data_IF_114601241509
#
_entry.id   IF_114601241509
#
_cell.length_a   1.000
_cell.length_b   1.000
_cell.length_c   1.000
_cell.angle_alpha   90.00
_cell.angle_beta   90.00
_cell.angle_gamma   90.00
#
_symmetry.space_group_name_H-M   'P 1'
#
loop_
_entity.id
_entity.type
_entity.pdbx_description
1 polymer ?
#
# COMPACT_ATOMS: atom_id res chain seq x y z
N UNK A 1 -0.14 -1.36 -28.29
CA UNK A 1 0.41 -3.14 -27.46
C UNK A 1 -0.87 -3.78 -27.90
N UNK A 2 -0.56 -5.16 -28.15
CA UNK A 2 -1.92 -5.83 -28.62
C UNK A 2 -2.24 -6.13 -27.09
N UNK A 3 -3.50 -6.26 -27.17
CA UNK A 3 -4.06 -7.03 -25.89
C UNK A 3 -3.99 -8.67 -25.53
N UNK A 4 -4.12 -9.71 -26.44
CA UNK A 4 -3.44 -10.49 -26.34
C UNK A 4 -2.50 -11.10 -25.48
N UNK A 5 -1.03 -10.06 -25.44
CA UNK A 5 0.38 -10.22 -25.09
C UNK A 5 0.31 -10.33 -23.64
N UNK A 6 -0.93 -8.96 -23.28
CA UNK A 6 -1.13 -8.43 -21.66
C UNK A 6 -1.89 -9.94 -21.18
N UNK A 7 -2.91 -9.85 -21.88
CA UNK A 7 -3.85 -11.00 -20.90
C UNK A 7 -2.95 -12.09 -21.18
N UNK A 8 -1.61 -12.80 -21.66
CA UNK A 8 -0.95 -14.19 -22.02
C UNK A 8 0.01 -13.82 -20.32
N UNK A 9 0.48 -12.34 -20.19
CA UNK A 9 1.43 -12.15 -19.24
C UNK A 9 0.76 -12.38 -17.65
N UNK A 10 -0.22 -11.76 -17.60
CA UNK A 10 -1.49 -12.08 -16.36
C UNK A 10 -1.54 -13.48 -16.46
N UNK A 11 -1.82 -14.02 -17.05
CA UNK A 11 -2.06 -15.79 -16.98
C UNK A 11 -1.16 -16.37 -16.10
N UNK A 12 0.38 -16.33 -17.15
CA UNK A 12 1.75 -16.56 -16.49
C UNK A 12 2.22 -16.45 -14.92
N UNK A 13 1.78 -14.66 -14.42
CA UNK A 13 2.58 -13.96 -13.80
C UNK A 13 1.65 -13.36 -12.90
N UNK A 14 0.10 -13.69 -13.13
CA UNK A 14 -0.53 -12.99 -12.30
C UNK A 14 -1.33 -11.67 -12.55
N UNK A 15 -2.81 -11.54 -11.89
CA UNK A 15 -3.34 -9.88 -12.49
C UNK A 15 -2.82 -9.16 -11.58
N UNK A 16 -1.77 -7.50 -12.16
CA UNK A 16 -1.34 -7.04 -11.30
C UNK A 16 -2.66 -5.90 -11.20
N UNK A 17 -2.60 -5.03 -10.31
CA UNK A 17 -3.46 -3.54 -10.63
C UNK A 17 -2.59 -2.68 -9.45
N UNK A 18 -2.42 -1.41 -9.76
CA UNK A 18 -1.30 -0.68 -9.32
C UNK A 18 -2.42 0.93 -9.26
N UNK A 19 -2.22 1.44 -8.06
CA UNK A 19 -2.96 2.95 -7.95
C UNK A 19 -2.18 3.97 -6.98
N UNK A 20 -2.04 5.39 -7.30
CA UNK A 20 -1.03 6.30 -6.59
C UNK A 20 -1.36 7.10 -5.96
N UNK A 21 -1.93 7.52 -4.49
CA UNK A 21 -2.54 8.24 -4.13
C UNK A 21 -1.38 9.10 -3.70
N UNK A 22 -2.12 10.67 -3.51
CA UNK A 22 -1.05 12.01 -3.14
C UNK A 22 -1.68 12.29 -2.26
N UNK A 23 -1.32 12.80 -0.79
CA UNK A 23 -2.14 13.13 0.32
C UNK A 23 -1.49 14.83 0.36
N UNK A 24 -2.23 15.95 -0.66
CA UNK A 24 -1.87 16.76 0.03
C UNK A 24 -1.87 17.89 1.56
N UNK A 25 -1.08 17.70 1.93
CA UNK A 25 -1.35 18.88 3.31
C UNK A 25 -1.10 20.44 3.33
N UNK A 26 -2.04 21.02 3.07
CA UNK A 26 -2.01 22.23 2.70
C UNK A 26 -1.81 23.00 3.96
N UNK A 27 -1.37 24.50 3.74
CA UNK A 27 -1.05 25.36 4.88
C UNK A 27 0.14 25.36 4.95
N UNK A 28 0.39 26.22 6.58
CA UNK A 28 1.89 26.28 7.20
C UNK A 28 2.24 25.24 8.24
N UNK A 29 1.21 24.43 8.53
CA UNK A 29 1.22 23.07 9.27
C UNK A 29 1.40 21.92 8.71
N UNK A 30 1.41 22.21 7.15
CA UNK A 30 1.50 20.86 6.12
C UNK A 30 2.79 20.04 6.31
N UNK A 31 3.72 20.06 6.34
CA UNK A 31 4.95 19.80 6.58
C UNK A 31 5.26 18.91 8.21
N UNK A 32 4.33 19.34 9.20
CA UNK A 32 4.13 18.84 10.63
C UNK A 32 3.37 17.74 10.05
N UNK A 33 1.91 17.72 9.37
CA UNK A 33 1.20 16.91 9.63
C UNK A 33 1.53 15.80 8.80
N UNK A 34 2.51 15.85 7.82
CA UNK A 34 3.22 14.87 7.42
C UNK A 34 4.31 14.33 8.02
N UNK A 35 4.88 15.00 8.96
CA UNK A 35 5.76 13.91 9.82
C UNK A 35 4.71 13.37 11.08
N UNK A 36 3.40 13.69 11.34
CA UNK A 36 2.88 13.27 12.19
C UNK A 36 2.26 11.79 11.54
N UNK A 37 1.69 12.39 10.37
CA UNK A 37 0.66 11.26 10.02
C UNK A 37 1.81 9.59 9.31
N UNK A 38 3.55 10.35 8.75
CA UNK A 38 4.41 9.22 8.90
C UNK A 38 4.43 8.55 9.93
N UNK A 39 4.83 9.18 11.27
CA UNK A 39 4.54 8.67 12.60
C UNK A 39 3.58 7.68 12.94
N UNK A 40 2.58 8.09 12.43
CA UNK A 40 0.96 6.79 12.96
C UNK A 40 1.48 6.12 12.24
N UNK A 41 1.35 6.11 10.77
CA UNK A 41 1.88 4.99 10.46
C UNK A 41 2.99 3.85 10.97
N UNK A 42 3.55 4.41 11.79
CA UNK A 42 5.17 3.51 12.03
C UNK A 42 4.59 3.46 13.50
N UNK A 43 3.83 3.66 13.96
CA UNK A 43 3.35 3.32 15.53
C UNK A 43 2.23 2.65 15.94
N UNK A 44 1.40 3.26 14.90
CA UNK A 44 0.14 2.80 14.89
C UNK A 44 -1.05 2.77 13.63
N UNK A 45 -0.08 1.90 12.88
CA UNK A 45 -0.37 1.29 11.35
C UNK A 45 -1.98 1.17 11.69
N UNK A 46 -3.14 1.33 10.42
CA UNK A 46 -4.34 0.90 10.32
C UNK A 46 -4.19 -0.67 10.84
N UNK A 47 -5.40 -1.52 11.05
CA UNK A 47 -5.12 -2.89 11.56
C UNK A 47 -5.95 -3.63 10.14
N UNK A 48 -6.82 -2.64 9.73
CA UNK A 48 -7.41 -3.28 8.39
C UNK A 48 -7.43 -2.55 7.21
N UNK A 49 -7.18 -2.60 5.85
CA UNK A 49 -7.60 -1.70 4.86
C UNK A 49 -8.14 -2.58 3.95
N UNK A 50 -9.17 -1.84 3.69
CA UNK A 50 -11.09 -2.19 2.81
C UNK A 50 -11.17 -3.40 3.84
N UNK A 51 -11.07 -4.72 3.13
CA UNK A 51 -11.67 -5.55 3.54
C UNK A 51 -9.98 -6.82 4.00
N UNK A 52 -9.07 -6.53 4.21
CA UNK A 52 -8.35 -6.91 4.34
C UNK A 52 -7.55 -6.76 5.71
N UNK A 53 -7.00 -7.92 6.35
CA UNK A 53 -5.49 -7.44 7.49
C UNK A 53 -4.60 -6.97 7.06
N UNK A 54 -4.05 -6.37 8.20
CA UNK A 54 -2.45 -5.45 8.21
C UNK A 54 -1.84 -6.55 8.92
N UNK A 55 -0.93 -7.39 7.79
CA UNK A 55 -0.43 -8.57 8.75
C UNK A 55 0.94 -8.27 8.89
N UNK A 56 1.40 -7.41 8.55
CA UNK A 56 2.92 -6.62 8.81
C UNK A 56 3.51 -5.48 8.74
N UNK A 57 4.53 -4.89 8.86
CA UNK A 57 4.89 -3.32 8.23
C UNK A 57 6.33 -3.50 8.30
N UNK A 58 6.80 -3.52 7.46
CA UNK A 58 8.44 -3.01 6.66
C UNK A 58 8.85 -1.99 6.80
N UNK A 59 9.61 -1.01 7.45
CA UNK A 59 10.11 0.26 7.75
C UNK A 59 11.47 0.02 7.26
N UNK A 60 11.83 0.97 5.94
CA UNK A 60 13.24 0.88 5.90
C UNK A 60 14.39 2.00 6.12
N UNK A 61 13.53 2.98 6.71
CA UNK A 61 14.24 3.74 7.54
C UNK A 61 14.65 2.99 9.07
N UNK A 62 13.96 2.13 9.49
CA UNK A 62 14.35 1.47 10.50
C UNK A 62 15.29 0.24 10.29
N UNK A 63 15.24 0.08 9.29
CA UNK A 63 15.84 -1.29 8.44
C UNK A 63 14.96 -2.49 9.76
N UNK A 64 13.66 -2.81 9.38
CA UNK A 64 13.06 -3.83 10.39
C UNK A 64 11.73 -3.90 9.46
N UNK A 65 11.29 -5.35 9.89
CA UNK A 65 10.06 -5.71 9.76
C UNK A 65 9.07 -6.21 10.90
N UNK A 66 7.82 -5.69 11.07
CA UNK A 66 7.07 -6.25 12.19
C UNK A 66 6.13 -6.71 11.73
N UNK A 67 5.86 -8.13 12.17
CA UNK A 67 4.63 -9.06 12.17
C UNK A 67 3.18 -8.19 12.94
N UNK A 68 2.15 -8.92 12.66
CA UNK A 68 1.23 -8.79 13.19
C UNK A 68 0.65 -8.47 14.86
N UNK A 69 2.19 -9.24 15.61
CA UNK A 69 2.10 -9.48 17.20
C UNK A 69 3.43 -8.43 17.26
N UNK A 70 3.95 -7.72 16.71
CA UNK A 70 4.35 -6.73 16.59
C UNK A 70 6.13 -7.04 16.80
N UNK A 71 6.95 -8.57 16.59
CA UNK A 71 7.84 -9.25 16.47
C UNK A 71 8.27 -8.68 15.42
N UNK A 72 9.42 -8.05 15.73
CA UNK A 72 10.95 -7.64 15.02
C UNK A 72 11.73 -8.74 14.22
N UNK A 73 12.06 -8.22 12.93
CA UNK A 73 13.18 -8.89 12.56
C UNK A 73 13.80 -7.69 11.06
N UNK A 74 15.41 -8.22 11.33
CA UNK A 74 16.00 -7.15 10.18
C UNK A 74 15.25 -7.21 8.76
N UNK A 75 15.34 -6.54 8.54
CA UNK A 75 15.58 -5.74 7.36
C UNK A 75 16.46 -5.50 6.11
N UNK A 76 16.88 -6.23 5.31
CA UNK A 76 17.97 -5.89 4.28
C UNK A 76 17.04 -4.76 3.10
N UNK A 77 17.73 -4.02 2.61
CA UNK A 77 17.24 -2.92 1.46
C UNK A 77 17.71 -1.82 1.70
N UNK A 78 17.72 -0.67 1.16
CA UNK A 78 18.17 1.04 0.71
C UNK A 78 17.76 1.55 2.21
N UNK A 79 18.76 2.73 2.52
CA UNK A 79 17.65 3.34 3.80
C UNK A 79 17.26 4.30 3.21
N UNK A 80 15.71 4.56 3.26
CA UNK A 80 14.55 5.62 2.72
C UNK A 80 13.44 5.78 3.56
N UNK A 81 13.08 6.81 3.48
CA UNK A 81 11.85 7.32 4.68
C UNK A 81 10.20 6.30 4.01
N UNK A 82 10.49 5.10 4.15
CA UNK A 82 9.25 4.23 3.04
C UNK A 82 8.94 3.31 3.91
N UNK A 83 7.92 2.75 4.22
CA UNK A 83 7.20 2.21 4.70
C UNK A 83 6.03 1.04 3.77
N UNK A 84 6.18 -0.17 4.24
CA UNK A 84 4.87 -1.53 3.55
C UNK A 84 4.36 -1.66 4.66
N UNK A 85 3.07 -1.48 4.07
CA UNK A 85 1.74 -1.92 5.00
C UNK A 85 1.70 -3.71 4.40
N UNK A 86 1.48 -4.79 4.87
CA UNK A 86 1.61 -5.89 4.18
C UNK A 86 0.13 -6.48 4.64
N UNK A 87 -0.71 -6.72 3.47
CA UNK A 87 -1.96 -6.76 4.00
C UNK A 87 -1.91 -9.09 4.07
N UNK A 88 -3.29 -9.06 4.12
CA UNK A 88 -2.91 -10.75 4.54
C UNK A 88 -3.29 -11.72 3.46
N UNK A 89 -3.23 -10.90 2.41
CA UNK A 89 -3.64 -11.80 0.99
C UNK A 89 -2.23 -11.43 -0.10
N UNK A 90 -1.18 -12.26 0.14
CA UNK A 90 0.06 -11.78 -0.66
C UNK A 90 0.11 -11.72 -1.88
N UNK A 91 0.92 -10.48 -2.33
CA UNK A 91 0.69 -9.63 -3.35
C UNK A 91 0.10 -8.13 -3.58
N UNK A 92 -0.86 -8.11 -1.74
CA UNK A 92 -1.13 -6.55 -1.67
C UNK A 92 -0.63 -6.39 -0.68
N UNK A 93 -0.39 -4.94 -1.12
CA UNK A 93 0.69 -4.18 -0.49
C UNK A 93 0.21 -2.23 -0.46
N UNK A 94 0.56 -1.62 0.93
CA UNK A 94 0.70 -0.15 0.52
C UNK A 94 1.81 0.26 0.94
N UNK A 95 2.62 0.83 0.08
CA UNK A 95 3.42 1.54 0.25
C UNK A 95 3.49 3.31 0.80
N UNK A 96 4.04 3.65 1.93
CA UNK A 96 3.77 5.18 2.32
C UNK A 96 5.41 6.05 1.67
N UNK A 97 5.78 6.82 1.40
CA UNK A 97 6.36 7.90 1.45
C UNK A 97 6.15 9.24 1.21
N UNK A 98 6.56 9.90 2.18
CA UNK A 98 6.68 11.30 2.24
C UNK A 98 7.44 12.09 1.21
N UNK A 99 7.08 12.76 0.74
CA UNK A 99 8.02 13.61 -0.38
C UNK A 99 8.53 14.75 0.08
N UNK A 100 9.72 15.03 0.11
CA UNK A 100 10.80 15.15 0.47
C UNK A 100 11.26 16.70 1.15
N UNK A 101 10.42 17.79 -0.46
CA UNK A 101 10.05 18.94 -0.78
C UNK A 101 9.09 19.47 -0.49
N UNK A 102 7.89 18.75 -0.54
CA UNK A 102 6.36 19.15 -0.62
C UNK A 102 5.52 18.62 0.52
N UNK A 103 4.64 19.34 1.52
CA UNK A 103 3.91 18.63 2.51
C UNK A 103 3.26 17.95 1.76
N UNK A 104 3.39 16.31 1.21
CA UNK A 104 2.59 15.92 0.51
C UNK A 104 3.45 14.08 0.72
N UNK A 105 2.25 13.07 1.11
CA UNK A 105 2.69 11.83 1.05
C UNK A 105 1.98 11.33 -0.26
N UNK A 106 3.16 10.35 -0.33
CA UNK A 106 2.43 9.20 -1.65
C UNK A 106 2.04 7.95 -1.14
N UNK A 107 0.61 7.60 -1.60
CA UNK A 107 0.44 6.14 -1.03
C UNK A 107 0.53 5.73 -2.45
N UNK A 108 0.84 4.10 -2.63
CA UNK A 108 1.05 3.26 -3.89
C UNK A 108 0.45 2.32 -3.06
N UNK A 109 -0.74 1.89 -3.68
CA UNK A 109 -1.50 0.46 -3.47
C UNK A 109 -1.05 -0.16 -4.54
N UNK A 110 -1.07 -1.72 -4.35
CA UNK A 110 -0.25 -2.92 -5.27
C UNK A 110 -1.68 -3.81 -4.83
N UNK A 111 -2.39 -3.94 -5.64
CA UNK A 111 -2.93 -5.34 -5.63
C UNK A 111 -2.82 -6.70 -6.64
N UNK A 112 -3.06 -7.30 -5.86
CA UNK A 112 -2.70 -8.66 -6.63
C UNK A 112 -3.61 -10.25 -6.72
N UNK A 113 -3.71 -10.72 -7.44
CA UNK A 113 -4.34 -11.66 -7.63
C UNK A 113 -3.54 -13.05 -8.46
N UNK A 114 -3.68 -14.03 -8.51
CA UNK A 114 -2.58 -15.16 -7.91
C UNK A 114 -2.86 -15.73 -9.47
N UNK A 115 -1.99 -16.27 -10.76
CA UNK A 115 -2.80 -17.15 -12.30
C UNK A 115 -3.45 -18.19 -12.06
N UNK A 116 -4.45 -18.62 -12.70
CA UNK A 116 -5.66 -19.30 -12.39
C UNK A 116 -6.54 -19.21 -11.32
N UNK A 117 -6.66 -18.15 -10.49
CA UNK A 117 -7.54 -17.45 -9.43
C UNK A 117 -8.93 -16.60 -10.35
N UNK A 118 -8.77 -16.33 -11.36
CA UNK A 118 -9.92 -15.94 -12.42
C UNK A 118 -10.43 -16.48 -13.52
N UNK A 119 -11.27 -16.89 -14.04
CA UNK A 119 -11.65 -17.09 -15.40
C UNK A 119 -11.90 -16.20 -16.10
N UNK A 120 -12.88 -14.95 -16.29
CA UNK A 120 -12.76 -13.73 -16.89
C UNK A 120 -12.05 -12.71 -16.05
N UNK A 121 -10.96 -12.28 -17.08
CA UNK A 121 -10.04 -10.90 -17.12
C UNK A 121 -11.27 -9.64 -16.74
N UNK A 122 -12.41 -8.96 -17.69
CA UNK A 122 -12.89 -8.12 -16.93
C UNK A 122 -13.51 -8.20 -15.82
N UNK A 123 -13.85 -9.24 -15.27
CA UNK A 123 -14.59 -9.76 -13.69
C UNK A 123 -12.98 -9.28 -12.63
N UNK A 124 -12.34 -9.85 -13.04
CA UNK A 124 -11.05 -9.71 -12.08
C UNK A 124 -10.35 -8.64 -12.02
N UNK A 125 -10.56 -7.63 -13.02
CA UNK A 125 -10.17 -6.30 -13.19
C UNK A 125 -10.78 -5.75 -12.28
N UNK A 126 -12.27 -5.94 -12.54
CA UNK A 126 -13.16 -5.08 -11.41
C UNK A 126 -13.34 -5.74 -10.05
N UNK A 127 -12.90 -6.51 -9.75
CA UNK A 127 -12.69 -7.15 -8.24
C UNK A 127 -11.57 -6.35 -7.82
N UNK A 128 -10.14 -6.58 -8.59
CA UNK A 128 -9.08 -5.60 -8.26
C UNK A 128 -9.14 -4.28 -7.69
N UNK A 129 -10.25 -3.64 -8.84
CA UNK A 129 -10.90 -2.00 -8.97
C UNK A 129 -11.34 -2.07 -7.70
N UNK A 130 -12.51 -2.26 -7.05
CA UNK A 130 -13.16 -2.75 -5.72
C UNK A 130 -12.31 -2.80 -4.83
N UNK A 131 -11.25 -3.84 -4.82
CA UNK A 131 -10.34 -3.81 -3.27
C UNK A 131 -9.54 -2.24 -3.62
N UNK A 132 -9.24 -1.68 -4.64
CA UNK A 132 -8.16 -0.43 -4.70
C UNK A 132 -8.98 0.80 -4.10
N UNK A 133 -10.21 0.47 -4.34
CA UNK A 133 -11.53 1.39 -3.91
C UNK A 133 -11.44 1.59 -2.14
N UNK A 134 -11.73 0.30 -2.25
CA UNK A 134 -11.37 0.03 -0.56
C UNK A 134 -10.40 0.36 0.06
N UNK A 135 -9.38 -0.24 -0.34
CA UNK A 135 -8.14 0.23 0.79
C UNK A 135 -7.84 2.23 0.35
N UNK A 136 -8.33 3.03 -0.70
CA UNK A 136 -8.46 3.74 -0.99
C UNK A 136 -9.07 4.41 -0.07
N UNK A 137 -10.44 4.43 0.75
CA UNK A 137 -11.27 4.29 1.33
C UNK A 137 -11.07 4.50 2.77
N UNK A 138 -10.32 3.40 3.31
CA UNK A 138 -9.65 3.11 4.67
C UNK A 138 -8.22 4.19 5.02
N UNK A 139 -7.79 4.18 3.67
CA UNK A 139 -6.61 5.18 4.45
C UNK A 139 -7.11 6.41 4.11
N UNK A 140 -7.83 6.73 3.57
CA UNK A 140 -8.76 8.31 3.52
C UNK A 140 -8.81 8.71 5.02
N UNK A 141 -9.73 7.19 5.41
CA UNK A 141 -10.21 7.74 6.82
C UNK A 141 -9.15 7.87 8.10
N UNK A 142 -7.76 6.68 7.53
CA UNK A 142 -6.99 7.06 8.48
C UNK A 142 -6.18 8.27 8.77
N UNK A 143 -5.85 8.52 7.43
CA UNK A 143 -5.23 10.00 7.18
C UNK A 143 -6.48 10.95 8.07
N UNK A 144 -7.71 11.05 8.46
CA UNK A 144 -8.24 12.07 8.71
C UNK A 144 -8.07 12.01 9.88
N UNK A 145 -7.57 11.18 10.73
CA UNK A 145 -7.58 10.63 12.21
C UNK A 145 -6.48 11.07 12.71
N UNK A 146 -5.50 11.92 12.22
CA UNK A 146 -4.39 12.50 12.47
C UNK A 146 -4.17 13.79 12.15
#
# INVERSE_FOLDING_TARGET
MNAGYIRHLFEQHGLHRERTLNIRMEGSQGKQRMTQLMESFRSQPPQQLGNLQVVGRRDYLQHLRFDSQGVTQPLAGPTDDLIFLELELTGNYVAIRPSGTEPKIKLYLFTFMDPGQWADLPAAQQQLQQREDQIEASLREFVETV
#
